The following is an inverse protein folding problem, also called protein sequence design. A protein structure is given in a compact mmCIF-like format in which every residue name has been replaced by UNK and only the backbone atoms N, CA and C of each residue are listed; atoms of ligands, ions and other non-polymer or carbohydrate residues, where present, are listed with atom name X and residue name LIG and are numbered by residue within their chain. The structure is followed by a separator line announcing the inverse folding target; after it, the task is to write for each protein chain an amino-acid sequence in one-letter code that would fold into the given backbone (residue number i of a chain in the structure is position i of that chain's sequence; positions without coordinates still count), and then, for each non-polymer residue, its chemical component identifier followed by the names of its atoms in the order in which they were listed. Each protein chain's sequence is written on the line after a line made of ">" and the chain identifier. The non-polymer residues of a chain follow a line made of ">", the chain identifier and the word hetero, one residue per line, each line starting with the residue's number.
data_IF_602597827224
#
_entry.id   IF_602597827224
#
_cell.length_a   1.000
_cell.length_b   1.000
_cell.length_c   1.000
_cell.angle_alpha   90.00
_cell.angle_beta   90.00
_cell.angle_gamma   90.00
#
_symmetry.space_group_name_H-M   'P 1'
#
loop_
_entity.id
_entity.type
_entity.pdbx_description
1 polymer ?
#
# COMPACT_ATOMS: atom_id res chain seq x y z
N UNK A 1 4.23 11.75 -0.30
CA UNK A 1 3.50 11.01 -1.62
C UNK A 1 2.98 9.58 -0.78
N UNK A 2 3.27 8.26 -1.43
CA UNK A 2 2.22 7.19 -1.40
C UNK A 2 2.32 6.85 -0.23
N UNK A 3 3.54 7.22 0.49
CA UNK A 3 3.47 6.36 2.44
C UNK A 3 2.35 7.17 2.93
N UNK A 4 2.49 8.49 2.58
CA UNK A 4 1.47 9.28 3.38
C UNK A 4 0.90 9.38 3.53
N UNK A 5 -0.16 8.53 2.36
CA UNK A 5 -1.67 8.05 2.23
C UNK A 5 -2.53 6.69 3.11
N UNK A 6 -1.39 6.22 3.28
CA UNK A 6 -1.33 5.22 3.93
C UNK A 6 -1.22 5.30 5.43
N UNK A 7 -0.26 6.24 6.01
CA UNK A 7 -0.14 6.43 7.10
C UNK A 7 -1.53 7.07 8.02
N UNK A 8 -1.56 7.99 6.94
CA UNK A 8 -3.33 9.59 6.99
C UNK A 8 -4.54 8.28 7.41
N UNK A 9 -4.48 7.08 6.29
CA UNK A 9 -5.40 5.49 6.53
C UNK A 9 -4.90 5.06 7.61
N UNK A 10 -4.27 4.72 8.18
CA UNK A 10 -3.78 3.59 9.26
C UNK A 10 -4.42 4.92 10.72
N UNK A 11 -3.99 6.09 10.59
CA UNK A 11 -3.98 6.88 11.71
C UNK A 11 -5.64 6.71 11.87
N UNK A 12 -6.38 7.15 10.64
CA UNK A 12 -7.83 7.22 10.69
C UNK A 12 -8.52 6.16 11.55
N UNK A 13 -7.98 4.59 10.77
CA UNK A 13 -8.85 3.79 11.61
C UNK A 13 -8.18 3.22 12.54
N UNK A 14 -7.47 4.26 13.09
CA UNK A 14 -6.64 3.77 14.67
C UNK A 14 -7.78 5.06 15.47
N UNK A 15 -8.01 5.85 15.26
CA UNK A 15 -8.26 6.97 15.27
C UNK A 15 -10.16 7.19 15.31
N UNK A 16 -10.86 6.71 14.39
CA UNK A 16 -12.12 7.06 14.32
C UNK A 16 -11.96 6.37 12.61
N UNK A 17 -12.64 4.93 13.22
CA UNK A 17 -13.02 3.90 12.32
C UNK A 17 -14.59 3.94 11.58
N UNK A 18 -15.49 4.97 12.14
CA UNK A 18 -16.49 5.28 11.89
C UNK A 18 -16.42 6.09 10.53
N UNK A 19 -15.32 6.84 10.51
CA UNK A 19 -14.78 8.48 9.38
C UNK A 19 -14.13 7.24 8.16
N UNK A 20 -13.05 6.09 8.97
CA UNK A 20 -12.23 5.61 7.76
C UNK A 20 -13.27 4.75 6.87
N UNK A 21 -13.85 3.97 7.37
CA UNK A 21 -15.28 3.18 6.83
C UNK A 21 -16.10 3.59 5.68
N UNK A 22 -16.58 4.97 5.77
CA UNK A 22 -17.43 5.92 5.39
C UNK A 22 -16.43 6.30 3.98
N UNK A 23 -15.56 7.12 3.97
CA UNK A 23 -14.46 7.30 3.24
C UNK A 23 -14.36 6.05 2.38
N UNK A 24 -14.22 4.70 2.66
CA UNK A 24 -14.05 3.64 1.86
C UNK A 24 -15.30 3.06 0.99
N UNK A 25 -16.46 3.65 1.53
CA UNK A 25 -17.76 3.47 1.25
C UNK A 25 -18.67 2.49 1.55
N UNK A 26 -18.20 2.11 2.76
CA UNK A 26 -18.18 0.97 3.52
C UNK A 26 -19.51 1.47 5.30
N UNK A 27 -20.35 0.43 5.12
CA UNK A 27 -20.98 1.01 6.50
C UNK A 27 -20.20 0.13 7.61
N UNK A 28 -20.30 0.93 8.39
CA UNK A 28 -19.71 0.45 9.68
C UNK A 28 -20.56 -0.48 10.67
N UNK A 29 -19.74 -1.43 10.44
CA UNK A 29 -19.95 -2.66 11.29
C UNK A 29 -20.35 -2.81 12.68
N UNK A 30 -20.95 -3.87 13.32
CA UNK A 30 -21.22 -4.20 14.35
C UNK A 30 -20.63 -5.35 14.94
N UNK A 31 -20.63 -5.56 16.69
CA UNK A 31 -20.43 -6.65 16.89
C UNK A 31 -18.70 -7.76 16.60
N UNK A 32 -18.79 -8.80 16.22
CA UNK A 32 -17.57 -9.18 15.82
C UNK A 32 -17.17 -8.92 13.94
N UNK A 33 -18.13 -8.18 13.39
CA UNK A 33 -17.98 -7.14 12.11
C UNK A 33 -17.00 -5.99 11.97
N UNK A 34 -17.06 -5.82 13.35
CA UNK A 34 -16.68 -4.27 13.40
C UNK A 34 -15.25 -4.68 14.20
N UNK A 35 -14.89 -5.51 14.54
CA UNK A 35 -13.94 -6.23 15.34
C UNK A 35 -12.84 -6.83 13.90
N UNK A 36 -13.32 -7.45 13.32
CA UNK A 36 -12.54 -7.78 11.65
C UNK A 36 -12.10 -6.61 10.74
N UNK A 37 -13.46 -5.33 10.44
CA UNK A 37 -13.30 -4.20 9.80
C UNK A 37 -12.75 -3.52 10.40
N UNK A 38 -12.03 -3.07 11.67
CA UNK A 38 -11.21 -2.24 12.45
C UNK A 38 -9.48 -3.01 12.24
N UNK A 39 -9.56 -4.40 12.82
CA UNK A 39 -8.46 -5.11 12.78
C UNK A 39 -7.78 -5.16 11.30
N UNK A 40 -8.88 -5.70 10.45
CA UNK A 40 -8.18 -5.95 8.73
C UNK A 40 -7.86 -4.88 8.05
N UNK A 41 -8.14 -3.73 8.54
CA UNK A 41 -8.07 -2.64 7.34
C UNK A 41 -7.00 -1.77 8.14
N UNK A 42 -7.01 -1.82 9.21
CA UNK A 42 -5.48 -1.22 10.10
C UNK A 42 -4.92 -1.83 10.06
N UNK A 43 -4.48 -3.14 9.87
CA UNK A 43 -3.42 -4.10 9.43
C UNK A 43 -2.96 -3.63 8.02
N UNK A 44 -3.85 -3.49 7.52
CA UNK A 44 -3.85 -4.04 5.88
C UNK A 44 -2.65 -2.13 5.42
N UNK A 45 -3.47 -0.98 6.45
CA UNK A 45 -2.72 0.37 5.61
C UNK A 45 -1.34 0.24 7.08
N UNK A 46 -1.58 -0.10 7.96
CA UNK A 46 -0.04 -0.11 9.33
C UNK A 46 0.73 -0.89 8.30
N UNK A 47 0.58 -2.00 7.56
CA UNK A 47 1.55 -3.11 6.96
C UNK A 47 2.07 -2.48 5.80
N UNK A 48 1.19 -1.93 4.80
CA UNK A 48 1.89 -1.02 3.26
C UNK A 48 2.71 0.18 4.26
N UNK A 49 2.31 0.68 5.08
CA UNK A 49 2.98 2.29 5.44
C UNK A 49 3.94 1.60 5.61
N UNK A 50 4.56 0.61 6.89
CA UNK A 50 5.46 0.10 7.38
C UNK A 50 6.91 -0.33 6.48
N UNK A 51 5.93 -1.43 5.55
CA UNK A 51 6.98 -1.52 4.02
C UNK A 51 7.47 -0.69 3.37
N UNK A 52 6.82 0.46 2.94
CA UNK A 52 7.21 1.77 2.59
C UNK A 52 8.13 2.50 3.16
N UNK A 53 7.58 2.52 4.19
CA UNK A 53 8.61 3.54 5.51
C UNK A 53 10.18 2.30 5.65
N UNK A 54 10.22 1.69 5.79
CA UNK A 54 11.32 0.60 5.64
C UNK A 54 12.15 0.61 4.74
N UNK A 55 11.54 0.27 3.89
CA UNK A 55 11.70 0.49 2.19
C UNK A 55 13.00 1.54 1.55
N UNK A 56 11.64 2.83 2.21
CA UNK A 56 12.25 4.34 2.17
C UNK A 56 13.70 4.32 3.02
N UNK A 57 13.94 4.47 4.00
CA UNK A 57 14.89 4.33 5.16
C UNK A 57 16.18 3.63 5.02
N UNK A 58 15.99 2.04 4.55
CA UNK A 58 16.85 1.32 4.59
C UNK A 58 17.51 1.04 3.19
N UNK A 59 16.88 1.85 2.36
CA UNK A 59 16.29 1.70 0.62
C UNK A 59 16.64 0.33 0.03
N UNK A 60 15.48 -0.31 0.86
CA UNK A 60 15.57 -1.59 0.77
C UNK A 60 14.25 -2.12 -0.05
N UNK A 61 14.89 -3.17 -1.50
CA UNK A 61 13.96 -3.20 -2.25
C UNK A 61 13.18 -4.12 -2.01
N UNK A 62 13.02 -4.80 -1.20
CA UNK A 62 12.53 -5.98 -1.18
C UNK A 62 11.58 -5.79 0.13
N UNK A 63 11.30 -4.95 0.67
CA UNK A 63 10.05 -3.86 1.55
C UNK A 63 9.57 -3.37 0.46
N UNK A 64 9.75 -2.74 -0.55
CA UNK A 64 8.59 -1.65 -1.99
C UNK A 64 8.03 -2.90 -2.33
N UNK A 65 8.73 -3.66 -3.04
CA UNK A 65 8.41 -4.97 -3.32
C UNK A 65 7.07 -5.43 -2.75
N UNK A 66 7.40 -5.70 -1.45
CA UNK A 66 6.08 -6.71 -0.52
C UNK A 66 5.09 -5.52 -0.30
N UNK A 67 5.35 -3.95 -0.43
CA UNK A 67 4.00 -2.88 -0.69
C UNK A 67 3.88 -3.09 -1.42
N UNK A 68 4.28 -3.08 -2.84
CA UNK A 68 3.68 -3.09 -3.77
C UNK A 68 2.60 -4.57 -4.53
N UNK A 69 2.95 -5.52 -3.80
CA UNK A 69 2.43 -7.16 -3.94
C UNK A 69 1.21 -6.96 -3.00
N UNK A 70 1.03 -6.43 -1.84
CA UNK A 70 -0.31 -6.16 -1.18
C UNK A 70 -0.80 -4.90 -1.98
N UNK A 71 -0.62 -4.26 -2.51
CA UNK A 71 -1.63 -3.34 -3.46
C UNK A 71 -1.62 -3.88 -4.48
N UNK A 72 -1.39 -4.48 -5.15
CA UNK A 72 -1.57 -4.82 -7.06
C UNK A 72 -2.77 -6.27 -6.45
N UNK A 73 -2.07 -7.05 -4.87
CA UNK A 73 -3.43 -8.17 -5.04
C UNK A 73 -4.91 -7.73 -4.50
N UNK A 74 -4.90 -6.19 -3.64
CA UNK A 74 -6.04 -5.34 -3.47
C UNK A 74 -6.74 -5.02 -4.98
N UNK A 75 -5.68 -4.31 -6.19
CA UNK A 75 -6.50 -4.23 -7.14
C UNK A 75 -7.03 -5.13 -7.64
N UNK A 76 -6.37 -6.62 -8.09
CA UNK A 76 -6.59 -7.44 -8.62
C UNK A 76 -7.96 -8.42 -8.21
N UNK A 77 -7.70 -8.09 -6.57
CA UNK A 77 -9.29 -8.48 -6.07
C UNK A 77 -10.32 -7.75 -5.93
N UNK A 78 -10.06 -6.21 -6.15
CA UNK A 78 -11.69 -5.66 -6.41
C UNK A 78 -11.92 -5.71 -7.88
N UNK A 79 -11.31 -5.57 -8.69
CA UNK A 79 -11.33 -6.14 -10.03
C UNK A 79 -12.55 -8.20 -10.39
N UNK A 80 -11.70 -8.80 -9.80
CA UNK A 80 -12.77 -10.13 -9.08
C UNK A 80 -13.80 -9.91 -8.50
N UNK A 81 -14.04 -9.08 -7.73
CA UNK A 81 -15.23 -8.41 -6.69
C UNK A 81 -15.83 -8.01 -7.96
N UNK A 82 -16.15 -7.37 -8.92
CA UNK A 82 -16.76 -6.63 -9.58
C UNK A 82 -16.92 -7.80 -10.81
N UNK A 83 -16.65 -8.44 -11.33
CA UNK A 83 -16.08 -9.16 -12.17
C UNK A 83 -17.23 -11.07 -12.23
N UNK A 84 -17.31 -11.05 -10.71
CA UNK A 84 -17.52 -12.53 -10.19
C UNK A 84 -19.12 -12.25 -9.36
N UNK A 85 -18.98 -11.49 -8.17
CA UNK A 85 -19.24 -11.24 -7.13
C UNK A 85 -20.66 -9.93 -7.08
N UNK A 86 -20.70 -9.32 -8.10
CA UNK A 86 -21.45 -8.37 -8.76
C UNK A 86 -20.99 -7.25 -7.87
N UNK A 87 -20.36 -6.52 -7.39
CA UNK A 87 -19.90 -5.66 -6.77
C UNK A 87 -19.84 -4.12 -7.71
N UNK A 88 -19.89 -3.11 -7.44
CA UNK A 88 -19.77 -2.08 -7.91
C UNK A 88 -17.86 -2.05 -8.40
N UNK A 89 -17.50 -1.58 -9.44
CA UNK A 89 -16.55 -1.15 -9.91
C UNK A 89 -15.43 -0.25 -8.80
N UNK A 90 -14.75 -0.32 -8.43
CA UNK A 90 -13.89 0.70 -7.15
C UNK A 90 -12.64 1.45 -8.17
N UNK A 91 -13.14 1.96 -9.42
CA UNK A 91 -12.48 2.92 -9.93
C UNK A 91 -11.23 3.71 -9.02
N UNK A 92 -11.95 4.71 -8.57
CA UNK A 92 -10.84 5.10 -7.43
C UNK A 92 -9.98 4.42 -6.63
N UNK A 93 -10.44 3.94 -6.03
CA UNK A 93 -9.40 2.76 -5.22
C UNK A 93 -8.49 1.94 -6.32
N UNK A 94 -9.38 1.41 -7.02
CA UNK A 94 -8.00 0.58 -8.24
C UNK A 94 -6.91 1.04 -8.45
N UNK A 95 -7.35 2.73 -9.56
CA UNK A 95 -6.63 3.86 -9.61
C UNK A 95 -5.65 4.25 -8.82
N UNK A 96 -6.03 4.47 -7.13
CA UNK A 96 -4.90 4.79 -6.39
C UNK A 96 -4.37 3.61 -5.99
N UNK A 97 -4.12 2.64 -5.72
CA UNK A 97 -3.63 1.52 -5.67
C UNK A 97 -2.59 0.92 -6.90
N UNK A 98 -3.41 1.20 -7.87
CA UNK A 98 -2.19 1.14 -9.26
C UNK A 98 -0.89 2.35 -9.03
N UNK A 99 -1.38 3.47 -9.31
CA UNK A 99 -0.62 4.79 -9.03
C UNK A 99 0.45 4.59 -7.47
N UNK A 100 -0.05 4.08 -6.74
CA UNK A 100 1.14 4.24 -5.91
C UNK A 100 2.09 3.01 -5.90
N UNK A 101 1.13 2.10 -6.22
CA UNK A 101 2.58 0.90 -6.90
C UNK A 101 3.69 1.45 -7.96
N UNK A 102 2.72 1.83 -8.76
CA UNK A 102 3.97 2.13 -10.21
C UNK A 102 4.64 3.79 -9.35
N UNK A 103 4.38 4.37 -8.52
CA UNK A 103 5.49 5.44 -7.65
C UNK A 103 6.52 4.60 -6.54
N UNK A 104 5.80 3.38 -6.61
CA UNK A 104 7.14 2.63 -5.37
C UNK A 104 8.20 2.00 -5.87
N UNK A 105 7.32 1.12 -7.41
CA UNK A 105 8.30 0.56 -8.23
C UNK A 105 9.35 1.42 -8.94
N UNK A 106 9.11 2.85 -8.61
CA UNK A 106 9.79 3.88 -9.54
C UNK A 106 11.29 4.28 -8.72
N UNK A 107 10.20 4.42 -7.41
CA UNK A 107 11.36 4.44 -6.23
C UNK A 107 12.24 3.33 -5.91
N UNK A 108 12.10 2.20 -6.18
CA UNK A 108 12.64 0.61 -6.18
C UNK A 108 13.97 0.66 -7.26
N UNK A 109 13.39 1.06 -8.37
CA UNK A 109 14.23 1.06 -9.69
C UNK A 109 15.33 1.96 -9.35
N UNK A 110 15.01 3.42 -9.07
CA UNK A 110 15.98 4.69 -8.45
C UNK A 110 16.93 4.18 -7.50
N UNK A 111 16.45 3.49 -6.69
CA UNK A 111 17.41 2.89 -5.53
C UNK A 111 18.99 1.82 -5.64
N UNK A 112 18.26 0.76 -6.84
CA UNK A 112 18.36 -0.21 -7.18
C UNK A 112 19.77 0.52 -8.38
N UNK A 113 19.27 1.59 -9.05
CA UNK A 113 20.29 2.48 -10.15
C UNK A 113 21.27 3.26 -9.68
N UNK A 114 21.14 3.68 -8.66
CA UNK A 114 22.40 4.33 -7.72
C UNK A 114 23.16 3.69 -7.09
N UNK A 115 22.74 2.15 -6.73
CA UNK A 115 23.45 1.08 -5.96
C UNK A 115 24.50 0.58 -7.01
N UNK A 116 24.09 0.40 -7.94
CA UNK A 116 24.95 -0.05 -9.02
C UNK A 116 25.90 0.96 -9.78
N UNK A 117 25.39 2.39 -9.50
CA UNK A 117 26.45 3.43 -9.89
C UNK A 117 27.36 3.26 -9.08
N UNK A 118 27.43 3.09 -8.02
CA UNK A 118 28.44 3.45 -6.40
C UNK A 118 29.60 2.66 -6.60
N UNK A 119 28.42 1.00 -6.57
CA UNK A 119 29.37 -0.59 -6.60
C UNK A 119 30.58 -0.19 -8.16
N UNK A 120 29.99 0.08 -9.26
CA UNK A 120 30.81 0.57 -10.63
C UNK A 120 32.28 1.52 -10.24
N UNK A 121 32.01 3.06 -9.61
CA UNK A 121 32.75 3.84 -9.60
C UNK A 121 33.56 3.37 -8.49
N UNK A 122 33.45 2.15 -7.66
CA UNK A 122 34.44 1.88 -6.19
C UNK A 122 35.12 0.66 -6.91
N UNK A 123 34.84 0.04 -7.97
CA UNK A 123 35.22 -1.01 -8.85
C UNK A 123 36.85 -0.15 -9.89
N UNK A 124 36.24 0.90 -10.24
CA UNK A 124 36.84 2.08 -11.28
C UNK A 124 38.36 2.72 -10.20
N UNK A 125 38.13 2.53 -9.12
CA UNK A 125 38.79 3.56 -8.24
C UNK A 125 39.68 2.19 -7.65
N UNK A 126 39.81 0.81 -7.89
CA UNK A 126 40.43 0.08 -7.26
C UNK A 126 41.44 -0.72 -8.52
#
# INVERSE_FOLDING_TARGET
>A
AASDVYKRQAYTWITNPLAASNGLGMEYLEGIGRSTQIGDFSAFFIGVGIFCLLGSIFKNITFLISAVIILLSAAIMRIVAWQIYSADFATIFISVEVISSIMILASAVLFRKKENTIESSETEDS
#
